data_IF_769221036723
#
_entry.id   IF_769221036723
#
_cell.length_a   1.000
_cell.length_b   1.000
_cell.length_c   1.000
_cell.angle_alpha   90.00
_cell.angle_beta   90.00
_cell.angle_gamma   90.00
#
_symmetry.space_group_name_H-M   'P 1'
#
loop_
_entity.id
_entity.type
_entity.pdbx_description
1 polymer ?
#
# COMPACT_ATOMS: atom_id res chain seq x y z
N UNK A 1 -39.94 -39.00 34.78
CA UNK A 1 -39.69 -39.44 33.05
C UNK A 1 -38.73 -38.36 32.50
N UNK A 2 -37.54 -38.49 33.09
CA UNK A 2 -36.10 -38.11 31.87
C UNK A 2 -36.63 -37.47 31.30
N UNK A 3 -35.58 -36.29 31.15
CA UNK A 3 -35.27 -35.99 30.10
C UNK A 3 -33.62 -35.25 30.28
N UNK A 4 -32.72 -35.76 30.86
CA UNK A 4 -31.31 -35.02 30.70
C UNK A 4 -30.74 -34.56 29.09
N UNK A 5 -31.03 -33.59 28.89
CA UNK A 5 -30.23 -33.04 27.32
C UNK A 5 -29.82 -31.51 28.26
N UNK A 6 -28.49 -30.88 27.69
CA UNK A 6 -27.39 -31.19 27.12
C UNK A 6 -26.02 -30.32 27.50
N UNK A 7 -25.43 -30.49 27.94
CA UNK A 7 -23.87 -29.61 29.14
C UNK A 7 -22.85 -29.74 28.11
N UNK A 8 -23.25 -28.83 26.99
CA UNK A 8 -22.69 -29.37 25.43
C UNK A 8 -22.55 -27.63 25.07
N UNK A 9 -22.38 -26.60 25.95
CA UNK A 9 -22.37 -25.35 25.65
C UNK A 9 -21.46 -24.35 25.43
N UNK A 10 -20.29 -24.74 26.07
CA UNK A 10 -19.22 -24.31 26.65
C UNK A 10 -17.51 -24.96 25.61
N UNK A 11 -17.40 -25.72 25.04
CA UNK A 11 -16.56 -25.57 24.51
C UNK A 11 -16.22 -25.19 23.09
N UNK A 12 -16.73 -24.60 22.52
CA UNK A 12 -16.36 -24.19 21.04
C UNK A 12 -15.89 -22.63 21.01
N UNK A 13 -15.21 -22.23 22.02
CA UNK A 13 -14.51 -20.84 21.55
C UNK A 13 -13.03 -21.27 22.31
N UNK A 14 -12.57 -22.28 22.77
CA UNK A 14 -11.58 -22.03 22.52
C UNK A 14 -10.09 -22.71 21.70
N UNK A 15 -10.99 -22.43 21.01
CA UNK A 15 -9.93 -23.17 19.40
C UNK A 15 -9.32 -21.88 18.46
N UNK A 16 -9.35 -20.61 18.77
CA UNK A 16 -8.82 -19.68 18.19
C UNK A 16 -7.87 -19.04 18.13
N UNK A 17 -7.35 -19.05 19.44
CA UNK A 17 -5.84 -17.97 19.69
C UNK A 17 -4.57 -18.68 19.77
N UNK A 18 -4.59 -20.01 19.11
CA UNK A 18 -3.10 -20.81 18.86
C UNK A 18 -2.79 -20.24 17.33
N UNK A 19 -3.19 -19.72 16.18
CA UNK A 19 -2.49 -19.27 15.45
C UNK A 19 -2.40 -18.16 14.38
N UNK A 20 -1.29 -17.69 15.95
CA UNK A 20 -0.89 -16.01 15.75
C UNK A 20 0.56 -15.91 15.98
N UNK A 21 1.63 -17.44 15.95
CA UNK A 21 2.23 -17.53 16.81
C UNK A 21 4.13 -18.11 16.10
N UNK A 22 3.60 -17.97 15.00
CA UNK A 22 4.96 -18.67 14.11
C UNK A 22 4.83 -18.28 12.41
N UNK A 23 4.91 -16.81 12.25
CA UNK A 23 5.95 -16.14 11.04
C UNK A 23 6.89 -16.38 11.49
N UNK A 24 8.14 -17.45 11.26
CA UNK A 24 9.03 -17.61 10.58
C UNK A 24 10.18 -16.01 9.70
N UNK A 25 10.75 -15.06 10.02
CA UNK A 25 11.23 -14.29 9.63
C UNK A 25 11.76 -14.76 7.90
N UNK A 26 10.70 -13.76 6.89
CA UNK A 26 11.11 -14.29 5.79
C UNK A 26 12.66 -14.29 5.34
N UNK A 27 12.89 -15.19 5.22
CA UNK A 27 14.28 -15.53 4.34
C UNK A 27 15.10 -14.15 3.64
N UNK A 28 16.32 -13.70 3.76
CA UNK A 28 17.10 -12.56 3.65
C UNK A 28 16.65 -12.45 2.32
N UNK A 29 15.47 -11.25 2.09
CA UNK A 29 15.25 -10.97 0.65
C UNK A 29 16.58 -10.17 0.19
N UNK A 30 16.85 -10.17 -0.91
CA UNK A 30 18.21 -9.79 -1.84
C UNK A 30 17.77 -8.45 -1.77
N UNK A 31 17.94 -7.54 -1.02
CA UNK A 31 17.85 -5.63 -1.46
C UNK A 31 18.85 -5.16 -2.46
N UNK A 32 18.37 -4.14 -3.34
CA UNK A 32 19.12 -3.66 -3.90
C UNK A 32 19.96 -2.40 -3.31
N UNK A 33 20.64 -2.03 -3.73
CA UNK A 33 21.91 -1.06 -3.58
C UNK A 33 20.90 0.59 -3.53
N UNK A 34 21.08 1.34 -2.37
CA UNK A 34 20.64 2.77 -3.11
C UNK A 34 20.81 3.50 -3.99
N UNK A 35 22.11 2.96 -4.75
CA UNK A 35 22.60 3.75 -5.76
C UNK A 35 21.71 3.07 -7.13
N UNK A 36 21.58 1.79 -6.68
CA UNK A 36 20.74 1.20 -7.97
C UNK A 36 19.58 1.85 -7.95
N UNK A 37 18.93 2.28 -7.02
CA UNK A 37 17.47 2.66 -6.35
C UNK A 37 17.51 3.91 -7.29
N UNK A 38 18.46 4.77 -7.03
CA UNK A 38 18.21 5.98 -7.36
C UNK A 38 18.46 6.09 -9.31
N UNK A 39 19.38 5.03 -9.71
CA UNK A 39 19.36 4.76 -11.14
C UNK A 39 18.19 4.21 -11.51
N UNK A 40 17.03 3.52 -11.14
CA UNK A 40 16.08 2.88 -11.24
C UNK A 40 14.93 4.07 -11.69
N UNK A 41 14.77 4.75 -10.43
CA UNK A 41 13.82 6.04 -10.17
C UNK A 41 14.40 7.54 -10.81
N UNK A 42 15.33 7.40 -11.62
CA UNK A 42 16.17 8.61 -12.14
C UNK A 42 15.01 9.48 -12.76
N UNK A 43 13.92 9.30 -13.10
CA UNK A 43 12.88 10.26 -13.16
C UNK A 43 11.24 10.41 -12.48
N UNK A 44 11.24 11.48 -12.30
CA UNK A 44 9.82 11.25 -11.51
C UNK A 44 8.53 10.37 -12.27
N UNK A 45 8.26 10.08 -13.67
CA UNK A 45 7.45 10.04 -14.47
C UNK A 45 7.89 8.09 -13.96
N UNK A 46 8.87 7.67 -13.76
CA UNK A 46 9.33 6.17 -13.63
C UNK A 46 8.75 5.87 -12.27
N UNK A 47 9.27 7.41 -11.49
CA UNK A 47 8.83 6.59 -9.87
C UNK A 47 7.00 6.71 -9.65
N UNK A 48 6.33 7.44 -10.55
CA UNK A 48 5.22 7.69 -10.94
C UNK A 48 4.20 6.04 -11.36
N UNK A 49 5.06 5.67 -12.15
CA UNK A 49 4.39 4.79 -12.78
C UNK A 49 4.64 3.54 -12.07
N UNK A 50 5.84 3.33 -11.19
CA UNK A 50 6.11 1.98 -10.28
C UNK A 50 4.82 2.31 -8.94
N UNK A 51 4.49 3.45 -8.73
CA UNK A 51 3.76 3.77 -7.78
C UNK A 51 1.92 3.50 -8.37
N UNK A 52 2.07 3.64 -9.61
CA UNK A 52 0.56 3.22 -10.09
C UNK A 52 0.76 1.83 -9.97
N UNK A 53 1.89 1.23 -10.37
CA UNK A 53 1.57 -0.09 -10.59
C UNK A 53 1.77 -1.17 -9.18
N UNK A 54 2.22 0.00 -7.78
CA UNK A 54 2.05 -0.67 -6.60
C UNK A 54 0.71 -0.91 -6.19
N UNK A 55 0.05 0.47 -6.60
CA UNK A 55 -1.17 0.75 -5.69
C UNK A 55 -2.51 0.42 -6.39
N UNK A 56 -2.26 0.15 -7.43
CA UNK A 56 -3.68 -0.68 -8.62
C UNK A 56 -3.19 -1.64 -9.76
N UNK A 57 -1.72 -1.83 -9.79
CA UNK A 57 -1.24 -3.00 -10.73
C UNK A 57 -2.09 -2.52 -12.06
N UNK A 58 -2.93 -3.00 -12.18
CA UNK A 58 -3.76 -2.81 -14.02
C UNK A 58 -5.01 -2.06 -13.66
N UNK A 59 -5.65 -1.81 -12.85
CA UNK A 59 -7.18 -0.92 -13.05
C UNK A 59 -7.29 -0.22 -11.61
N UNK A 60 -7.21 1.52 -12.48
CA UNK A 60 -7.35 2.89 -11.09
C UNK A 60 -8.37 3.06 -10.44
N UNK A 61 -8.27 2.47 -9.34
CA UNK A 61 -9.88 2.83 -8.08
C UNK A 61 -9.82 4.12 -7.71
N UNK A 62 -10.99 4.92 -7.56
CA UNK A 62 -10.87 5.92 -7.49
C UNK A 62 -10.98 5.80 -5.76
N UNK A 63 -9.64 6.81 -5.08
CA UNK A 63 -9.86 6.95 -3.98
C UNK A 63 -11.03 7.72 -2.79
N UNK A 64 -11.82 8.57 -3.38
CA UNK A 64 -12.74 9.02 -3.39
C UNK A 64 -13.95 8.33 -2.87
N UNK A 65 -14.12 7.62 -3.96
CA UNK A 65 -15.87 6.78 -3.73
C UNK A 65 -15.45 5.34 -3.91
N UNK A 66 -14.32 4.67 -4.15
CA UNK A 66 -13.94 3.02 -4.14
C UNK A 66 -14.47 3.06 -5.82
N UNK A 67 -14.97 3.48 -6.69
CA UNK A 67 -15.27 3.38 -7.92
C UNK A 67 -14.59 3.12 -8.75
N UNK A 68 -14.68 2.16 -9.44
CA UNK A 68 -13.42 1.27 -10.44
C UNK A 68 -14.03 1.54 -12.12
N UNK A 69 -15.30 1.69 -12.10
CA UNK A 69 -15.62 1.85 -13.87
C UNK A 69 -15.32 3.58 -14.11
N UNK A 70 -15.50 3.93 -15.55
CA UNK A 70 -15.40 5.58 -15.96
C UNK A 70 -13.89 6.13 -15.55
N UNK A 71 -12.76 5.37 -14.84
CA UNK A 71 -11.83 6.50 -14.87
C UNK A 71 -10.92 7.09 -16.03
N UNK A 72 -11.05 8.04 -16.09
CA UNK A 72 -10.34 8.72 -17.32
C UNK A 72 -8.68 9.05 -16.63
N UNK A 73 -7.81 9.28 -18.24
CA UNK A 73 -6.59 9.72 -17.26
C UNK A 73 -6.79 11.05 -18.40
N UNK A 74 -6.15 12.31 -17.57
CA UNK A 74 -6.31 13.82 -18.03
C UNK A 74 -4.88 14.20 -19.03
N UNK A 75 -5.63 14.04 -20.43
CA UNK A 75 -4.13 14.10 -21.43
C UNK A 75 -3.52 15.59 -21.08
N UNK A 76 -3.88 17.00 -20.11
CA UNK A 76 -3.44 17.96 -19.97
C UNK A 76 -2.50 18.06 -19.11
N UNK A 77 -3.03 17.36 -17.90
CA UNK A 77 -2.47 17.28 -16.44
C UNK A 77 -1.48 15.47 -16.37
N UNK A 78 -0.39 15.15 -16.66
CA UNK A 78 0.14 14.49 -16.59
C UNK A 78 -0.05 13.35 -14.91
N UNK A 79 -0.12 12.13 -14.74
CA UNK A 79 -0.57 11.11 -13.99
C UNK A 79 -1.64 11.65 -13.12
N UNK A 80 -2.53 12.54 -13.66
CA UNK A 80 -3.77 12.78 -13.17
C UNK A 80 -5.31 11.87 -13.88
N UNK A 81 -5.46 11.58 -12.85
CA UNK A 81 -7.05 10.48 -13.12
C UNK A 81 -8.04 11.53 -12.92
N UNK A 82 -9.26 11.16 -13.40
CA UNK A 82 -10.58 11.87 -13.22
C UNK A 82 -11.38 10.40 -12.92
N UNK A 83 -12.43 10.82 -12.20
CA UNK A 83 -13.78 9.68 -11.98
C UNK A 83 -15.12 10.54 -12.30
N UNK A 84 -16.16 10.26 -13.32
CA UNK A 84 -16.98 10.45 -14.29
C UNK A 84 -17.78 10.98 -12.80
N UNK A 85 -18.16 9.64 -12.07
CA UNK A 85 -19.13 9.54 -11.38
C UNK A 85 -19.17 10.20 -10.19
N UNK A 86 -17.78 10.26 -9.84
CA UNK A 86 -18.18 11.44 -8.35
C UNK A 86 -17.24 12.34 -8.90
N UNK A 87 -17.04 12.85 -10.19
CA UNK A 87 -16.70 14.07 -10.93
C UNK A 87 -15.33 14.84 -10.27
N UNK A 88 -14.26 14.07 -9.40
CA UNK A 88 -12.75 14.95 -9.07
C UNK A 88 -12.06 13.99 -9.16
N UNK A 89 -10.80 14.79 -9.80
CA UNK A 89 -9.35 14.95 -9.84
C UNK A 89 -8.73 13.95 -8.89
N UNK A 90 -7.82 12.96 -9.14
CA UNK A 90 -7.18 12.06 -7.96
C UNK A 90 -5.88 11.79 -9.02
N UNK A 91 -4.89 11.93 -8.19
CA UNK A 91 -3.21 10.85 -8.25
C UNK A 91 -3.16 9.91 -7.31
N UNK A 92 -1.80 9.55 -7.78
CA UNK A 92 -1.25 8.17 -7.22
C UNK A 92 -1.23 8.29 -5.58
N UNK A 93 -0.85 9.95 -5.69
CA UNK A 93 -0.87 10.70 -4.04
C UNK A 93 -1.98 10.90 -2.80
N UNK A 94 -3.27 10.73 -3.78
CA UNK A 94 -4.57 10.82 -3.37
C UNK A 94 -4.54 10.12 -2.02
N UNK A 95 -5.23 10.37 -0.78
CA UNK A 95 -4.99 10.18 0.32
C UNK A 95 -3.89 8.99 0.75
N UNK A 96 -3.08 9.50 1.03
CA UNK A 96 -1.61 8.94 1.51
C UNK A 96 -0.96 9.77 1.98
N UNK A 97 0.11 9.68 2.61
CA UNK A 97 1.11 10.53 3.42
C UNK A 97 1.69 11.17 2.22
N UNK A 98 1.34 11.45 0.97
CA UNK A 98 2.34 11.85 -0.02
C UNK A 98 1.70 12.92 -0.49
N UNK A 99 0.26 13.14 -0.36
CA UNK A 99 -0.69 13.84 -0.73
C UNK A 99 -0.37 15.35 -0.55
N UNK A 100 -0.10 15.97 0.31
CA UNK A 100 0.59 17.05 1.23
C UNK A 100 1.64 17.72 0.76
N UNK A 101 2.35 16.84 0.55
CA UNK A 101 3.52 16.71 0.62
C UNK A 101 4.27 17.52 -0.49
N UNK A 102 4.90 18.83 -0.64
CA UNK A 102 5.91 19.35 -1.91
C UNK A 102 6.83 18.50 -2.13
N UNK A 103 7.13 17.46 -1.83
CA UNK A 103 8.26 16.53 -1.82
C UNK A 103 8.11 16.02 -3.42
N UNK A 104 9.11 15.81 -4.07
CA UNK A 104 9.27 15.19 -5.49
C UNK A 104 9.07 13.69 -5.44
N UNK A 105 7.94 12.65 -6.00
CA UNK A 105 7.74 11.22 -6.06
C UNK A 105 9.21 10.40 -5.78
N UNK A 106 10.12 11.15 -6.23
CA UNK A 106 11.32 10.10 -6.36
C UNK A 106 11.55 10.07 -4.93
N UNK A 107 12.00 11.12 -3.98
CA UNK A 107 12.31 11.45 -3.08
C UNK A 107 11.48 10.40 -1.88
N UNK A 108 10.20 10.47 -2.21
CA UNK A 108 9.29 9.32 -1.54
C UNK A 108 9.78 8.07 -1.51
N UNK A 109 9.78 7.72 -2.61
CA UNK A 109 10.34 6.15 -3.02
C UNK A 109 11.59 5.87 -2.27
N UNK A 110 12.78 6.82 -2.37
CA UNK A 110 14.11 6.83 -1.18
C UNK A 110 13.88 6.88 -0.26
N UNK A 111 12.65 7.61 0.30
CA UNK A 111 12.30 7.60 2.17
C UNK A 111 12.03 6.30 2.57
N UNK A 112 10.87 5.62 1.70
CA UNK A 112 10.14 4.64 1.63
C UNK A 112 11.22 3.52 1.66
N UNK A 113 12.05 3.32 0.82
CA UNK A 113 12.78 2.28 0.99
C UNK A 113 13.64 2.17 1.89
N UNK A 114 14.20 3.73 2.08
CA UNK A 114 15.27 3.72 3.71
C UNK A 114 14.83 3.17 4.68
N UNK A 115 13.65 3.64 5.03
CA UNK A 115 12.89 3.38 5.86
C UNK A 115 12.79 1.53 6.05
N UNK A 116 12.38 1.04 5.27
CA UNK A 116 12.03 -0.34 5.12
C UNK A 116 13.09 -1.09 5.08
N UNK A 117 14.35 -1.24 4.50
CA UNK A 117 15.55 -1.11 4.12
C UNK A 117 16.27 -1.77 5.50
N UNK A 118 15.92 -0.26 6.44
CA UNK A 118 17.15 -0.22 7.01
C UNK A 118 16.94 -1.33 8.62
N UNK A 119 17.74 -1.57 9.21
CA UNK A 119 18.13 -2.48 9.72
C UNK A 119 18.14 -2.19 11.25
N UNK A 120 18.65 -0.69 11.45
CA UNK A 120 18.59 -0.12 12.36
C UNK A 120 17.55 1.03 12.27
N UNK A 121 17.01 1.48 13.19
CA UNK A 121 16.24 2.94 13.58
C UNK A 121 17.00 3.58 13.23
N UNK A 122 16.13 4.77 11.95
CA UNK A 122 16.64 6.10 11.63
C UNK A 122 16.51 6.94 13.05
N UNK A 123 18.15 7.25 13.25
CA UNK A 123 17.83 8.35 14.64
C UNK A 123 17.75 9.33 14.11
N UNK A 124 16.90 9.84 14.60
CA UNK A 124 16.77 11.89 14.83
C UNK A 124 17.38 12.61 15.34
N UNK A 125 18.62 13.40 14.92
CA UNK A 125 19.14 14.73 15.78
C UNK A 125 17.61 15.78 15.84
#
# INVERSE_FOLDING_TARGET
MKQALSAQALSAQALSAQALSAQAPPARAKTISIIELLKEFSTEHKSIKQLEKIRWDKEPICPHCGGIDNIGKYKSKKHTYWHKDCRKAFTVKTNTIMHASKIPTQKWVVAIYTMLTSRKSVSSL
#
